data_IF_431107013422
#
_entry.id   IF_431107013422
#
_cell.length_a   1.000
_cell.length_b   1.000
_cell.length_c   1.000
_cell.angle_alpha   90.00
_cell.angle_beta   90.00
_cell.angle_gamma   90.00
#
_symmetry.space_group_name_H-M   'P 1'
#
loop_
_entity.id
_entity.type
_entity.pdbx_description
1 polymer ?
#
# COMPACT_ATOMS: atom_id res chain seq x y z
N UNK A 1 2.33 -11.53 6.56
CA UNK A 1 0.81 -11.15 6.52
C UNK A 1 0.19 -12.39 6.09
N UNK A 2 1.37 -12.87 4.76
CA UNK A 2 0.38 -14.04 3.92
C UNK A 2 0.68 -15.39 4.69
N UNK A 3 1.21 -15.75 5.78
CA UNK A 3 1.41 -16.73 6.51
C UNK A 3 0.23 -17.13 7.23
N UNK A 4 -0.27 -15.79 7.74
CA UNK A 4 -1.67 -15.64 8.75
C UNK A 4 -2.80 -16.50 8.19
N UNK A 5 -2.70 -16.29 6.76
CA UNK A 5 -3.93 -15.94 5.71
C UNK A 5 -3.82 -17.97 5.18
N UNK A 6 -2.88 -18.10 5.23
CA UNK A 6 -2.46 -19.37 5.23
C UNK A 6 -2.33 -20.49 6.31
N UNK A 7 -2.18 -20.19 7.50
CA UNK A 7 -2.45 -20.79 9.10
C UNK A 7 -4.11 -20.64 9.02
N UNK A 8 -4.95 -19.70 9.07
CA UNK A 8 -6.21 -19.73 8.79
C UNK A 8 -6.92 -20.59 8.01
N UNK A 9 -6.55 -20.32 6.81
CA UNK A 9 -7.42 -21.47 5.63
C UNK A 9 -6.86 -23.14 5.66
N UNK A 10 -5.75 -23.06 6.96
CA UNK A 10 -5.30 -24.43 7.18
C UNK A 10 -6.08 -25.37 8.02
N UNK A 11 -6.15 -24.20 9.35
CA UNK A 11 -7.35 -24.39 10.26
C UNK A 11 -8.47 -24.93 9.90
N UNK A 12 -8.88 -23.75 8.93
CA UNK A 12 -10.78 -24.11 8.62
C UNK A 12 -10.57 -25.73 7.80
N UNK A 13 -9.82 -25.81 7.00
CA UNK A 13 -9.81 -26.95 6.34
C UNK A 13 -9.93 -28.32 7.30
N UNK A 14 -8.97 -28.20 8.21
CA UNK A 14 -8.80 -28.96 9.36
C UNK A 14 -10.26 -29.55 9.83
N UNK A 15 -10.61 -28.59 10.73
CA UNK A 15 -12.03 -28.39 10.84
C UNK A 15 -13.40 -28.70 9.93
N UNK A 16 -13.13 -28.45 8.61
CA UNK A 16 -13.89 -29.30 7.68
C UNK A 16 -13.83 -31.13 7.83
N UNK A 17 -12.37 -31.16 7.47
CA UNK A 17 -11.96 -32.33 7.42
C UNK A 17 -12.27 -33.66 8.57
N UNK A 18 -12.08 -32.76 9.91
CA UNK A 18 -12.79 -33.29 11.03
C UNK A 18 -13.76 -33.54 11.35
N UNK A 19 -14.82 -32.32 10.51
CA UNK A 19 -16.37 -32.78 10.45
C UNK A 19 -16.95 -33.70 9.37
N UNK A 20 -16.09 -33.79 8.54
CA UNK A 20 -16.61 -34.92 7.34
C UNK A 20 -16.00 -36.61 7.47
N UNK A 21 -14.72 -36.49 8.37
CA UNK A 21 -14.09 -37.84 8.13
C UNK A 21 -14.42 -38.12 9.61
N UNK A 22 -14.10 -37.12 10.49
CA UNK A 22 -14.61 -37.77 11.97
C UNK A 22 -13.01 -38.22 12.62
N UNK A 23 -12.81 -39.42 13.13
CA UNK A 23 -11.86 -39.76 13.32
C UNK A 23 -11.29 -41.01 12.28
N UNK A 24 -11.63 -40.77 11.31
CA UNK A 24 -11.63 -41.88 10.02
C UNK A 24 -9.95 -41.37 9.44
N UNK A 25 -9.78 -42.39 8.76
CA UNK A 25 -8.70 -41.33 7.79
C UNK A 25 -9.00 -41.00 6.66
N UNK A 26 -8.48 -39.79 6.46
CA UNK A 26 -8.44 -38.75 5.74
C UNK A 26 -8.38 -39.52 4.01
N UNK A 27 -7.64 -40.42 3.55
CA UNK A 27 -7.65 -41.39 2.74
C UNK A 27 -8.39 -42.79 2.68
N UNK A 28 -9.36 -42.73 3.53
CA UNK A 28 -10.22 -43.32 3.42
C UNK A 28 -11.57 -43.14 2.81
N UNK A 29 -11.89 -44.20 1.77
CA UNK A 29 -13.20 -44.49 0.43
C UNK A 29 -14.21 -42.83 1.15
N UNK A 30 -14.30 -42.03 0.42
CA UNK A 30 -14.96 -40.89 0.42
C UNK A 30 -16.29 -41.50 1.49
N UNK A 31 -16.96 -41.09 2.40
CA UNK A 31 -18.31 -41.48 3.13
C UNK A 31 -19.42 -40.80 1.90
N UNK A 32 -20.21 -41.56 1.50
CA UNK A 32 -21.24 -41.03 0.94
C UNK A 32 -22.08 -40.18 1.57
N UNK A 33 -21.50 -39.13 2.09
CA UNK A 33 -22.42 -38.13 3.49
C UNK A 33 -23.28 -37.81 2.62
N UNK A 34 -23.69 -37.19 1.54
CA UNK A 34 -24.85 -37.07 1.19
C UNK A 34 -25.97 -38.31 0.98
N UNK A 35 -25.67 -39.57 0.41
CA UNK A 35 -26.33 -40.55 0.07
C UNK A 35 -26.95 -40.68 1.87
N UNK A 36 -26.59 -40.81 2.89
CA UNK A 36 -26.74 -40.70 4.31
C UNK A 36 -27.45 -39.48 4.56
N UNK A 37 -26.68 -38.39 4.81
CA UNK A 37 -28.21 -37.47 4.85
C UNK A 37 -29.28 -37.01 4.07
N UNK A 38 -29.55 -37.89 2.48
CA UNK A 38 -30.65 -38.18 1.89
C UNK A 38 -31.33 -39.34 2.41
N UNK A 39 -30.87 -40.14 3.02
CA UNK A 39 -31.65 -41.56 3.30
C UNK A 39 -31.98 -40.89 5.28
N UNK A 40 -31.44 -39.93 5.62
CA UNK A 40 -31.92 -39.57 6.67
C UNK A 40 -33.13 -38.81 6.52
N UNK A 41 -33.09 -37.35 5.75
CA UNK A 41 -33.60 -36.35 5.15
C UNK A 41 -34.85 -36.96 5.07
N UNK A 42 -34.97 -38.28 4.06
CA UNK A 42 -36.23 -39.40 3.68
C UNK A 42 -37.00 -40.09 4.49
N UNK A 43 -36.03 -41.10 5.70
CA UNK A 43 -36.93 -41.37 6.73
C UNK A 43 -37.28 -40.32 7.60
N UNK A 44 -36.66 -38.91 7.87
CA UNK A 44 -37.30 -38.08 8.66
C UNK A 44 -38.35 -37.50 7.96
N UNK A 45 -38.60 -36.98 7.04
CA UNK A 45 -39.90 -36.77 5.65
C UNK A 45 -40.98 -37.84 6.05
N UNK A 46 -40.81 -39.29 5.95
CA UNK A 46 -41.99 -40.45 5.99
C UNK A 46 -41.99 -40.13 7.64
N UNK A 47 -41.33 -40.01 8.73
CA UNK A 47 -41.95 -39.89 9.64
C UNK A 47 -42.58 -39.00 10.52
N UNK A 48 -42.84 -37.91 9.32
CA UNK A 48 -43.31 -36.58 9.70
C UNK A 48 -44.75 -36.62 8.52
N UNK A 49 -44.37 -37.00 7.49
CA UNK A 49 -45.77 -37.40 6.79
C UNK A 49 -47.14 -38.55 7.76
N UNK A 50 -48.02 -37.52 8.18
CA UNK A 50 -49.13 -37.96 8.93
C UNK A 50 -49.23 -37.12 10.21
N UNK A 51 -48.10 -36.94 11.13
CA UNK A 51 -48.05 -36.14 11.81
C UNK A 51 -48.02 -34.41 12.04
N UNK A 52 -49.56 -34.05 11.72
CA UNK A 52 -49.63 -32.55 11.44
C UNK A 52 -49.35 -31.83 12.46
N UNK A 53 -49.30 -31.87 13.55
CA UNK A 53 -48.84 -31.05 14.51
C UNK A 53 -46.92 -31.45 14.62
N UNK A 54 -46.01 -32.11 14.46
CA UNK A 54 -44.44 -32.37 13.98
C UNK A 54 -44.40 -31.71 12.62
N UNK A 55 -45.26 -31.70 11.68
CA UNK A 55 -45.17 -30.88 10.88
C UNK A 55 -44.99 -29.21 10.47
N UNK A 56 -46.11 -29.02 11.59
CA UNK A 56 -46.12 -27.18 11.99
C UNK A 56 -44.71 -27.04 13.03
N UNK A 57 -44.65 -27.68 13.73
CA UNK A 57 -43.41 -27.38 14.64
C UNK A 57 -41.90 -27.68 13.77
N UNK A 58 -41.81 -28.21 13.03
CA UNK A 58 -40.67 -28.29 11.82
C UNK A 58 -40.95 -26.93 10.68
N UNK A 59 -41.78 -26.71 10.56
CA UNK A 59 -41.97 -25.18 9.97
C UNK A 59 -42.00 -24.00 10.75
N UNK A 60 -42.29 -24.18 11.86
CA UNK A 60 -42.36 -23.20 12.79
C UNK A 60 -40.46 -23.42 13.66
N UNK A 61 -39.81 -24.63 13.37
CA UNK A 61 -38.38 -24.66 13.91
C UNK A 61 -37.07 -23.01 13.07
N UNK A 62 -37.29 -23.04 12.00
CA UNK A 62 -37.07 -21.32 11.66
C UNK A 62 -37.23 -20.54 12.36
N UNK A 63 -38.56 -19.92 12.45
CA UNK A 63 -39.06 -18.94 13.33
C UNK A 63 -38.32 -19.34 14.38
N UNK A 64 -38.56 -20.36 15.27
CA UNK A 64 -37.89 -20.15 16.72
C UNK A 64 -36.79 -20.42 17.19
N UNK A 65 -35.77 -20.64 15.72
CA UNK A 65 -34.26 -20.33 16.08
C UNK A 65 -34.03 -19.09 15.62
N UNK A 66 -34.58 -18.30 15.15
CA UNK A 66 -34.72 -16.79 14.85
C UNK A 66 -35.40 -16.33 16.18
N UNK A 67 -36.34 -16.63 16.77
CA UNK A 67 -36.41 -16.00 18.25
C UNK A 67 -35.58 -16.21 19.29
N UNK A 68 -34.65 -17.75 19.21
CA UNK A 68 -33.98 -17.68 20.23
C UNK A 68 -32.21 -17.00 19.85
N UNK A 69 -32.02 -16.47 18.74
CA UNK A 69 -31.29 -15.21 18.35
C UNK A 69 -31.30 -14.10 19.20
N UNK A 70 -30.76 -14.11 20.44
CA UNK A 70 -30.00 -12.94 21.24
C UNK A 70 -30.02 -11.50 20.45
N UNK A 71 -29.80 -11.59 19.16
CA UNK A 71 -29.18 -10.14 18.85
C UNK A 71 -31.28 -9.65 17.98
N UNK A 72 -31.70 -10.45 17.84
CA UNK A 72 -33.20 -10.41 17.09
C UNK A 72 -34.26 -10.26 18.68
N UNK A 73 -34.04 -10.79 19.72
CA UNK A 73 -34.47 -10.36 20.96
C UNK A 73 -34.37 -9.43 21.49
N UNK A 74 -33.03 -8.23 21.54
CA UNK A 74 -32.86 -7.20 22.10
C UNK A 74 -33.25 -6.41 21.25
N UNK A 75 -33.07 -6.89 19.81
CA UNK A 75 -33.78 -5.73 19.03
C UNK A 75 -35.78 -5.47 19.04
N UNK A 76 -36.74 -6.51 19.80
CA UNK A 76 -37.82 -6.64 19.81
C UNK A 76 -37.78 -6.55 21.33
N UNK A 77 -37.38 -6.14 22.15
CA UNK A 77 -37.55 -5.66 23.62
C UNK A 77 -36.94 -4.32 23.92
N UNK A 78 -35.94 -3.89 23.58
CA UNK A 78 -35.78 -2.14 23.95
C UNK A 78 -36.63 -1.17 23.72
N UNK A 79 -37.73 -1.18 24.91
CA UNK A 79 -38.74 -0.11 24.66
C UNK A 79 -38.44 1.12 24.36
N UNK A 80 -39.26 2.00 23.47
CA UNK A 80 -38.95 3.08 23.37
C UNK A 80 -38.73 3.99 24.21
N UNK A 81 -38.70 3.80 25.27
CA UNK A 81 -37.84 4.65 26.79
C UNK A 81 -36.52 4.49 26.49
N UNK A 82 -36.28 3.13 26.20
CA UNK A 82 -34.61 2.73 26.45
C UNK A 82 -34.22 2.98 25.29
N UNK A 83 -34.80 3.39 24.18
CA UNK A 83 -33.84 3.64 22.71
C UNK A 83 -34.49 5.57 23.18
N UNK A 84 -35.09 6.07 23.66
CA UNK A 84 -34.77 7.26 24.09
C UNK A 84 -34.05 7.63 24.70
N UNK A 85 -33.62 6.66 26.16
CA UNK A 85 -32.54 7.06 27.24
C UNK A 85 -30.97 7.06 25.91
N UNK A 86 -31.23 5.60 25.28
CA UNK A 86 -29.61 5.57 24.56
C UNK A 86 -28.92 6.66 24.02
N UNK A 87 -30.48 7.53 23.48
CA UNK A 87 -30.08 8.35 22.21
C UNK A 87 -29.73 9.41 22.88
N UNK A 88 -30.23 9.93 24.45
CA UNK A 88 -29.79 10.85 25.33
C UNK A 88 -28.88 10.72 25.54
N UNK A 89 -28.51 9.10 25.99
CA UNK A 89 -27.07 8.93 26.57
C UNK A 89 -26.28 9.38 25.30
N UNK A 90 -25.91 9.08 24.24
CA UNK A 90 -25.34 9.20 23.26
C UNK A 90 -25.60 10.27 22.47
N UNK A 91 -26.24 11.72 22.89
CA UNK A 91 -26.13 12.88 21.89
C UNK A 91 -24.69 13.66 21.97
N UNK A 92 -24.09 13.37 23.00
CA UNK A 92 -22.72 14.15 22.56
C UNK A 92 -22.02 14.01 21.94
N UNK A 93 -22.08 12.43 21.41
CA UNK A 93 -21.21 11.44 20.23
C UNK A 93 -22.06 11.91 19.14
N UNK A 94 -23.07 12.10 18.89
CA UNK A 94 -23.92 11.83 17.94
C UNK A 94 -23.66 13.35 17.47
N UNK A 95 -23.90 14.36 17.94
CA UNK A 95 -23.07 16.27 17.98
C UNK A 95 -21.87 15.73 17.24
N UNK A 96 -20.65 15.14 17.99
CA UNK A 96 -19.25 15.62 17.58
C UNK A 96 -19.46 15.09 16.12
N UNK A 97 -19.78 13.71 16.13
CA UNK A 97 -19.95 13.08 14.54
C UNK A 97 -20.64 14.07 13.34
N UNK A 98 -21.33 14.63 13.62
CA UNK A 98 -21.90 15.25 13.36
C UNK A 98 -21.16 16.65 12.75
N UNK A 99 -20.87 17.56 13.65
CA UNK A 99 -19.49 18.43 13.67
C UNK A 99 -18.36 17.60 12.59
N UNK A 100 -17.97 16.32 12.66
CA UNK A 100 -16.63 15.86 12.15
C UNK A 100 -17.31 15.90 10.67
N UNK A 101 -18.27 15.43 10.58
CA UNK A 101 -18.87 15.22 9.09
C UNK A 101 -19.11 16.88 8.39
N UNK A 102 -19.61 17.64 9.31
CA UNK A 102 -19.47 19.03 8.60
C UNK A 102 -18.19 19.65 8.30
N UNK A 103 -16.97 19.25 9.53
CA UNK A 103 -15.51 19.67 8.83
C UNK A 103 -15.35 18.86 7.13
N UNK A 104 -15.56 17.71 7.16
CA UNK A 104 -14.95 17.09 6.02
C UNK A 104 -15.95 17.25 5.13
N UNK A 105 -17.14 17.67 5.04
CA UNK A 105 -17.68 18.33 3.95
C UNK A 105 -17.24 19.88 3.47
N UNK A 106 -16.79 20.31 4.14
CA UNK A 106 -15.93 21.67 4.26
C UNK A 106 -14.76 21.71 3.59
N UNK A 107 -13.69 20.34 3.92
CA UNK A 107 -12.97 19.96 3.62
C UNK A 107 -12.72 19.34 2.17
N UNK A 108 -14.19 18.76 1.49
CA UNK A 108 -13.84 18.13 0.35
C UNK A 108 -13.97 18.30 -0.97
N UNK A 109 -13.94 20.02 -0.85
CA UNK A 109 -14.07 20.79 -2.57
C UNK A 109 -12.73 21.29 -2.45
N UNK A 110 -11.66 20.77 -1.20
CA UNK A 110 -10.22 21.25 -1.35
C UNK A 110 -9.52 19.85 -1.92
N UNK A 111 -9.90 18.79 -1.43
CA UNK A 111 -9.77 17.32 -1.66
C UNK A 111 -10.38 16.94 -3.20
N UNK A 112 -11.57 17.48 -3.65
CA UNK A 112 -11.47 17.49 -5.24
C UNK A 112 -11.18 18.34 -6.02
N UNK A 113 -10.84 19.61 -5.84
CA UNK A 113 -9.79 20.29 -6.14
C UNK A 113 -8.89 19.49 -7.65
N UNK A 114 -9.16 20.59 -8.81
CA UNK A 114 -8.36 19.59 -9.76
C UNK A 114 -7.00 19.20 -9.91
N UNK A 115 -6.35 20.70 -9.14
CA UNK A 115 -5.11 20.86 -8.67
C UNK A 115 -4.39 19.17 -7.97
N UNK A 116 -5.31 18.76 -7.09
CA UNK A 116 -5.34 17.49 -6.86
C UNK A 116 -4.80 16.06 -7.67
N UNK A 117 -5.85 16.05 -8.25
CA UNK A 117 -6.56 15.51 -9.19
C UNK A 117 -5.77 15.47 -10.20
N UNK A 118 -4.54 16.40 -10.64
CA UNK A 118 -3.40 16.76 -11.30
C UNK A 118 -2.75 16.32 -10.68
N UNK A 119 -1.97 15.93 -9.70
CA UNK A 119 -0.88 16.02 -8.79
C UNK A 119 -0.42 14.68 -9.39
N UNK A 120 -0.65 13.55 -9.77
CA UNK A 120 0.12 12.26 -10.45
C UNK A 120 0.63 12.72 -11.70
N UNK A 121 -0.36 13.67 -12.76
CA UNK A 121 0.15 13.90 -13.92
C UNK A 121 1.53 14.91 -13.98
N UNK A 122 1.34 15.81 -12.80
CA UNK A 122 2.94 16.38 -12.37
C UNK A 122 3.89 15.58 -11.75
N UNK A 123 3.35 14.46 -10.98
CA UNK A 123 4.92 13.94 -10.49
C UNK A 123 5.44 13.14 -11.54
N UNK A 124 4.80 12.55 -12.38
CA UNK A 124 5.42 11.39 -13.60
C UNK A 124 6.21 12.88 -14.69
N UNK A 125 5.59 14.12 -14.81
CA UNK A 125 6.69 15.06 -15.53
C UNK A 125 7.79 15.62 -14.61
N UNK A 126 7.36 15.52 -12.89
CA UNK A 126 8.60 16.14 -12.08
C UNK A 126 9.69 14.65 -12.25
N UNK A 127 9.50 13.93 -12.01
CA UNK A 127 10.44 12.58 -12.04
C UNK A 127 11.28 12.76 -13.71
N UNK A 128 10.90 12.69 -14.63
CA UNK A 128 11.15 12.74 -16.29
C UNK A 128 12.18 14.26 -15.76
N UNK A 129 11.92 15.52 -15.35
CA UNK A 129 12.54 16.13 -15.41
C UNK A 129 13.66 16.39 -14.48
N UNK A 130 13.17 15.45 -13.04
CA UNK A 130 14.24 15.35 -12.13
C UNK A 130 15.36 14.51 -12.84
N UNK A 131 15.26 13.59 -13.57
CA UNK A 131 15.90 12.77 -13.72
C UNK A 131 17.09 13.20 -15.40
N UNK A 132 16.45 14.26 -16.15
CA UNK A 132 17.03 15.33 -17.41
C UNK A 132 17.89 16.22 -16.27
N UNK A 133 17.71 17.00 -14.81
CA UNK A 133 18.35 17.74 -14.50
C UNK A 133 19.96 16.75 -13.47
N UNK A 134 19.63 15.64 -13.50
CA UNK A 134 20.29 14.96 -12.88
C UNK A 134 21.87 14.71 -13.75
N UNK A 135 21.15 14.37 -14.87
CA UNK A 135 21.88 14.16 -16.58
C UNK A 135 22.95 15.24 -16.78
N UNK A 136 22.07 16.37 -16.59
CA UNK A 136 23.05 18.16 -17.13
C UNK A 136 23.87 18.25 -15.83
N UNK A 137 23.67 17.55 -14.78
CA UNK A 137 24.35 18.05 -13.57
C UNK A 137 25.29 17.36 -14.32
N UNK A 138 25.97 16.10 -13.94
CA UNK A 138 26.68 15.38 -14.91
C UNK A 138 27.24 16.02 -15.79
N UNK A 139 26.87 15.97 -16.87
CA UNK A 139 27.54 15.97 -18.06
C UNK A 139 28.22 18.02 -18.14
N UNK A 140 27.32 18.62 -16.96
CA UNK A 140 28.04 19.71 -16.74
C UNK A 140 29.22 20.08 -15.80
N UNK A 141 29.53 18.81 -15.35
CA UNK A 141 30.49 18.75 -13.87
C UNK A 141 31.80 17.98 -15.10
N UNK A 142 31.45 17.19 -15.79
CA UNK A 142 32.27 16.64 -17.07
C UNK A 142 32.88 17.95 -17.77
N UNK A 143 32.00 18.63 -18.71
CA UNK A 143 32.64 19.53 -18.91
C UNK A 143 33.45 21.14 -18.37
N UNK A 144 32.94 20.68 -16.78
CA UNK A 144 33.60 21.87 -16.21
C UNK A 144 35.35 21.60 -15.70
N UNK A 145 35.16 20.34 -15.39
CA UNK A 145 36.83 19.84 -15.22
C UNK A 145 37.60 19.69 -16.72
N UNK A 146 36.54 19.08 -17.70
CA UNK A 146 37.93 19.09 -19.23
C UNK A 146 38.25 20.51 -19.35
N UNK A 147 37.03 21.86 -19.08
CA UNK A 147 37.91 23.23 -19.02
C UNK A 147 38.97 23.59 -18.40
N UNK A 148 38.66 23.67 -17.62
CA UNK A 148 39.59 23.55 -15.99
C UNK A 148 41.07 22.78 -16.67
N UNK A 149 41.22 21.24 -17.10
CA UNK A 149 42.23 20.64 -17.71
C UNK A 149 42.86 21.17 -18.76
N UNK A 150 42.39 21.81 -19.37
CA UNK A 150 42.43 22.53 -20.63
C UNK A 150 43.15 23.86 -20.53
N UNK A 151 42.18 24.34 -19.68
CA UNK A 151 43.35 25.86 -19.11
C UNK A 151 44.58 25.69 -18.07
N UNK A 152 44.15 24.97 -17.05
CA UNK A 152 45.83 24.06 -16.72
C UNK A 152 46.92 23.87 -17.55
N UNK A 153 46.24 23.19 -18.35
CA UNK A 153 47.33 22.65 -19.64
C UNK A 153 48.05 24.27 -20.48
N UNK A 154 47.34 24.93 -20.41
CA UNK A 154 47.60 26.31 -21.49
C UNK A 154 48.29 27.22 -20.34
N UNK A 155 48.04 27.33 -19.32
CA UNK A 155 48.66 28.02 -18.34
C UNK A 155 50.75 27.20 -17.99
N UNK A 156 50.60 25.92 -17.83
CA UNK A 156 51.46 24.77 -18.17
C UNK A 156 52.65 25.79 -19.17
N UNK A 157 51.54 25.94 -20.68
CA UNK A 157 52.62 25.84 -21.57
C UNK A 157 53.43 27.55 -21.80
N UNK A 158 52.38 28.15 -21.65
CA UNK A 158 52.79 29.67 -21.11
C UNK A 158 53.92 30.23 -20.01
N UNK A 159 53.67 29.31 -18.84
CA UNK A 159 54.57 29.47 -18.41
C UNK A 159 56.15 28.93 -18.31
N UNK A 160 56.17 27.76 -19.47
CA UNK A 160 57.45 27.51 -19.70
C UNK A 160 57.73 27.86 -20.64
N UNK A 161 56.79 28.73 -21.60
CA UNK A 161 57.39 29.27 -23.20
C UNK A 161 57.98 30.55 -22.50
N UNK A 162 56.89 31.15 -21.95
CA UNK A 162 58.09 32.70 -20.65
C UNK A 162 59.34 32.12 -20.65
N UNK A 163 59.28 31.27 -19.32
CA UNK A 163 60.56 30.83 -18.92
C UNK A 163 62.05 30.65 -19.85
N UNK A 164 61.24 30.20 -21.60
CA UNK A 164 62.28 29.80 -22.45
C UNK A 164 62.89 31.25 -23.19
N UNK A 165 61.89 32.17 -23.23
CA UNK A 165 61.89 33.51 -23.48
C UNK A 165 63.14 34.28 -23.07
N UNK A 166 63.10 33.89 -21.26
CA UNK A 166 63.90 34.47 -20.17
C UNK A 166 65.57 34.18 -20.79
N UNK A 167 65.28 32.58 -20.57
CA UNK A 167 66.64 31.55 -20.94
C UNK A 167 67.18 32.09 -22.27
N UNK A 168 66.67 32.45 -23.00
CA UNK A 168 67.13 32.87 -24.29
C UNK A 168 67.48 34.01 -24.24
N UNK A 169 67.07 35.42 -23.46
CA UNK A 169 67.19 36.50 -23.77
C UNK A 169 68.56 36.78 -22.92
N UNK A 170 68.66 36.02 -21.83
CA UNK A 170 69.99 35.83 -20.64
C UNK A 170 70.77 35.26 -21.83
N UNK A 171 71.02 34.44 -22.48
CA UNK A 171 72.19 33.57 -23.38
C UNK A 171 72.47 34.69 -24.11
N UNK A 172 71.30 35.37 -25.37
CA UNK A 172 72.01 36.17 -26.35
C UNK A 172 72.58 37.65 -25.60
N UNK A 173 72.15 37.76 -24.20
CA UNK A 173 72.82 38.96 -23.27
C UNK A 173 74.50 38.92 -23.29
N UNK A 174 74.40 37.16 -22.43
CA UNK A 174 76.02 37.27 -22.33
C UNK A 174 76.90 36.95 -23.32
N UNK A 175 75.90 36.53 -24.93
CA UNK A 175 77.19 36.50 -25.83
C UNK A 175 77.08 37.78 -26.68
N UNK A 176 76.34 38.77 -26.64
CA UNK A 176 76.60 40.05 -26.91
C UNK A 176 77.74 41.05 -25.69
N UNK A 177 77.91 40.82 -24.53
CA UNK A 177 78.95 41.12 -23.46
C UNK A 177 79.84 40.78 -24.00
N UNK A 178 80.16 39.37 -24.25
CA UNK A 178 80.98 38.94 -24.33
C UNK A 178 81.93 39.44 -25.92
N UNK A 179 80.91 39.69 -27.05
CA UNK A 179 81.32 40.16 -28.13
C UNK A 179 81.83 41.80 -28.13
N UNK A 180 81.21 42.91 -26.63
CA UNK A 180 81.59 43.90 -26.63
C UNK A 180 83.32 44.19 -26.13
N UNK A 181 82.98 42.94 -24.66
CA UNK A 181 84.34 42.51 -23.91
C UNK A 181 85.89 42.27 -24.94
N UNK A 182 85.97 41.78 -26.28
CA UNK A 182 86.47 41.65 -27.52
C UNK A 182 87.38 42.57 -27.93
N UNK A 183 86.45 44.02 -27.98
CA UNK A 183 86.75 45.04 -28.36
C UNK A 183 87.57 46.04 -27.87
#
# INVERSE_FOLDING_TARGET
MADDQLDQLENRITLLECLVFGTSDKDALYPKCIDSIHNVQTKTNAAVQGKKRISQTYSKLADIQQYLDPSYTDEMTVSDSAKADTIMADEDFIRQQTARLETMESIQDCINSEYMKALPKNTTKFQELSQAQLSQQDKTAEVTDEVRNILSAYNNIVSMVSKQFVQWDEIITKLEMAKLAKK
#
